data_IF_603996760693
#
_entry.id   IF_603996760693
#
_cell.length_a   1.000
_cell.length_b   1.000
_cell.length_c   1.000
_cell.angle_alpha   90.00
_cell.angle_beta   90.00
_cell.angle_gamma   90.00
#
_symmetry.space_group_name_H-M   'P 1'
#
loop_
_entity.id
_entity.type
_entity.pdbx_description
1 polymer ?
#
# COMPACT_ATOMS: atom_id res chain seq x y z
N UNK A 1 5.61 3.86 -7.21
CA UNK A 1 5.97 4.66 -6.02
C UNK A 1 6.77 3.33 -4.68
N UNK A 2 6.96 3.65 -3.85
CA UNK A 2 7.32 3.23 -2.99
C UNK A 2 6.67 2.79 -1.51
N UNK A 3 6.25 1.94 -1.31
CA UNK A 3 5.65 1.27 0.01
C UNK A 3 6.47 1.83 1.44
N UNK A 4 6.46 2.99 2.32
CA UNK A 4 6.74 3.23 2.91
C UNK A 4 6.35 2.61 4.54
N UNK A 5 4.86 2.40 4.66
CA UNK A 5 4.34 2.25 5.76
C UNK A 5 2.50 1.82 5.72
N UNK A 6 2.35 0.30 6.92
CA UNK A 6 1.35 0.81 6.44
C UNK A 6 1.02 0.36 8.11
N UNK A 7 -0.27 1.45 8.01
CA UNK A 7 -0.67 1.38 9.62
C UNK A 7 -2.04 0.89 9.60
N UNK A 8 -2.19 0.03 10.79
CA UNK A 8 -3.33 -0.10 11.20
C UNK A 8 -4.38 -0.10 12.54
N UNK A 9 -5.54 0.48 12.27
CA UNK A 9 -6.32 0.72 13.27
C UNK A 9 -7.60 0.19 13.24
N UNK A 10 -8.63 -0.23 14.45
CA UNK A 10 -9.46 -0.73 14.48
C UNK A 10 -10.68 -1.39 13.75
N UNK A 11 -10.86 -0.66 12.39
CA UNK A 11 -11.55 -0.30 11.25
C UNK A 11 -11.09 0.18 10.57
N UNK A 12 -9.68 -0.02 10.17
CA UNK A 12 -9.27 1.05 9.07
C UNK A 12 -7.55 0.68 8.77
N UNK A 13 -7.11 0.38 7.56
CA UNK A 13 -5.89 0.45 7.49
C UNK A 13 -5.69 1.97 6.28
N UNK A 14 -4.43 2.34 6.80
CA UNK A 14 -3.90 3.31 5.88
C UNK A 14 -2.41 2.90 5.04
N UNK A 15 -2.08 2.92 3.90
CA UNK A 15 -1.20 2.55 3.32
C UNK A 15 -0.62 3.90 2.54
N UNK A 16 0.69 4.55 2.88
CA UNK A 16 1.68 5.30 2.96
C UNK A 16 2.23 5.00 1.92
N UNK A 17 2.38 5.55 0.50
CA UNK A 17 3.29 5.60 -0.32
C UNK A 17 3.91 6.55 -0.88
N UNK A 18 5.23 6.78 -1.00
CA UNK A 18 6.11 7.96 -1.71
C UNK A 18 5.98 7.48 -3.46
N UNK A 19 5.56 8.90 -3.86
CA UNK A 19 5.22 8.98 -5.35
C UNK A 19 6.28 10.15 -5.58
N UNK A 20 7.17 10.58 -6.50
CA UNK A 20 7.43 11.51 -7.05
C UNK A 20 8.40 12.80 -5.55
N UNK A 21 8.34 11.96 -4.30
CA UNK A 21 9.23 12.71 -3.43
C UNK A 21 7.81 12.93 -2.13
N UNK A 22 6.49 12.96 -2.63
CA UNK A 22 5.32 12.80 -1.76
C UNK A 22 5.27 11.78 -1.33
N UNK A 23 4.16 12.03 -0.19
CA UNK A 23 3.48 10.77 0.46
C UNK A 23 2.54 10.53 -0.30
N UNK A 24 1.69 9.57 -0.33
CA UNK A 24 0.51 9.91 -0.83
C UNK A 24 -0.44 8.30 0.20
N UNK A 25 -1.09 8.93 0.87
CA UNK A 25 -2.03 7.97 1.74
C UNK A 25 -3.54 6.95 1.11
N UNK A 26 -3.39 6.16 1.25
CA UNK A 26 -4.62 5.04 0.65
C UNK A 26 -5.09 4.29 1.91
N UNK A 27 -6.39 4.28 1.87
CA UNK A 27 -7.14 3.58 2.71
C UNK A 27 -8.08 2.42 2.10
N UNK A 28 -8.32 1.47 3.33
CA UNK A 28 -9.07 0.26 3.26
C UNK A 28 -9.88 -0.13 4.53
N UNK A 29 -10.50 -1.18 4.46
CA UNK A 29 -11.29 -1.90 5.84
C UNK A 29 -10.48 -2.39 6.34
N UNK A 30 -9.73 -3.21 5.73
CA UNK A 30 -8.62 -4.01 6.07
C UNK A 30 -7.66 -4.56 5.64
N UNK A 31 -6.60 -5.31 5.48
CA UNK A 31 -5.71 -5.67 4.85
C UNK A 31 -6.51 -6.72 4.19
N UNK A 32 -7.69 -7.53 4.54
CA UNK A 32 -7.97 -8.73 3.76
C UNK A 32 -9.25 -7.65 2.54
N UNK A 33 -9.14 -6.63 2.49
CA UNK A 33 -9.75 -5.89 1.43
C UNK A 33 -9.04 -5.66 0.74
N UNK A 34 -7.93 -5.94 0.81
CA UNK A 34 -6.57 -5.51 -0.67
C UNK A 34 -6.49 -6.53 -0.54
N UNK A 35 -5.74 -6.54 -1.98
CA UNK A 35 -5.50 -7.67 -3.11
C UNK A 35 -3.83 -7.27 -3.06
N UNK A 36 -3.15 -8.25 -1.95
CA UNK A 36 -1.66 -7.96 -2.64
C UNK A 36 -1.40 -9.19 -3.44
N UNK A 37 -0.42 -8.27 -4.66
CA UNK A 37 0.04 -9.34 -5.63
C UNK A 37 1.52 -9.21 -5.54
N UNK A 38 2.06 -10.29 -5.66
CA UNK A 38 3.96 -10.25 -5.57
C UNK A 38 4.49 -10.92 -6.68
N UNK A 39 5.40 -10.25 -7.41
CA UNK A 39 6.09 -10.62 -8.50
C UNK A 39 7.57 -10.78 -8.22
N UNK A 40 7.71 -10.39 -6.72
CA UNK A 40 9.32 -10.83 -6.20
C UNK A 40 9.16 -12.21 -5.45
N UNK A 41 10.54 -13.13 -5.87
CA UNK A 41 10.56 -14.48 -5.25
C UNK A 41 11.53 -14.45 -4.22
N UNK A 42 11.43 -13.12 -3.80
CA UNK A 42 12.57 -12.69 -2.26
C UNK A 42 11.09 -11.65 -1.41
N UNK A 43 10.09 -12.04 -1.56
CA UNK A 43 8.74 -11.45 -0.50
C UNK A 43 8.52 -12.25 0.19
N UNK A 44 9.34 -11.83 1.20
CA UNK A 44 9.21 -12.93 2.57
C UNK A 44 8.38 -12.70 3.68
N UNK A 45 7.61 -13.26 4.66
CA UNK A 45 6.72 -12.76 5.59
C UNK A 45 5.28 -12.14 5.30
N UNK A 46 4.80 -12.14 6.81
CA UNK A 46 3.67 -11.44 6.35
C UNK A 46 3.44 -10.25 5.77
N UNK A 47 2.59 -9.99 5.28
CA UNK A 47 2.47 -8.35 5.29
C UNK A 47 1.38 -7.65 6.20
N UNK A 48 2.36 -6.67 7.21
CA UNK A 48 2.09 -6.44 8.81
C UNK A 48 1.81 -4.65 8.77
N UNK A 49 0.99 -4.74 9.97
CA UNK A 49 1.00 -3.13 10.01
C UNK A 49 2.19 -2.58 10.55
N UNK A 50 3.15 -2.23 9.50
CA UNK A 50 4.57 -1.59 10.11
C UNK A 50 4.77 -0.63 9.23
N UNK A 51 6.20 0.18 9.26
CA UNK A 51 7.18 0.80 8.68
C UNK A 51 8.03 -0.48 7.75
N UNK A 52 8.15 0.12 6.11
CA UNK A 52 8.75 -1.04 5.33
C UNK A 52 9.73 -0.61 5.74
N UNK A 53 11.46 -1.30 5.65
CA UNK A 53 12.18 -1.02 5.52
C UNK A 53 13.26 -2.14 5.27
N UNK A 54 14.14 -1.46 4.11
CA UNK A 54 13.66 -0.95 2.69
C UNK A 54 12.52 -0.52 2.30
N UNK A 55 12.00 0.17 1.84
CA UNK A 55 10.72 0.56 0.92
C UNK A 55 10.63 -0.42 -0.18
N UNK A 56 9.45 -0.73 -0.16
CA UNK A 56 9.04 -1.67 -1.79
C UNK A 56 8.29 -0.79 -2.71
N UNK A 57 8.71 -1.15 -3.52
CA UNK A 57 8.48 -0.86 -5.09
C UNK A 57 7.34 -1.58 -5.31
N UNK A 58 6.04 -0.67 -5.61
CA UNK A 58 4.68 -1.06 -5.78
C UNK A 58 4.13 0.24 -6.69
N UNK A 59 3.18 -0.85 -7.09
CA UNK A 59 2.23 -0.25 -8.35
C UNK A 59 0.32 -0.07 -7.55
N UNK A 60 0.03 0.77 -7.02
CA UNK A 60 -1.19 0.93 -6.03
C UNK A 60 -2.32 0.97 -7.21
N UNK A 61 -3.66 -0.28 -7.04
CA UNK A 61 -4.79 0.59 -7.77
C UNK A 61 -5.25 0.63 -6.54
N UNK A 62 -6.53 1.87 -6.68
CA UNK A 62 -7.31 2.49 -6.07
C UNK A 62 -8.43 2.82 -6.71
N UNK A 63 -9.24 3.68 -5.78
CA UNK A 63 -10.64 4.65 -6.62
C UNK A 63 -10.93 5.27 -5.54
N UNK A 64 -11.73 6.44 -5.86
CA UNK A 64 -12.23 7.15 -5.06
C UNK A 64 -13.18 6.93 -4.31
N UNK A 65 -13.78 7.26 -3.37
CA UNK A 65 -14.76 6.49 -2.24
C UNK A 65 -15.52 7.54 -2.21
N UNK A 66 -15.71 8.45 -3.60
CA UNK A 66 -16.94 9.52 -3.33
C UNK A 66 -16.42 10.92 -3.83
N UNK A 67 -16.70 11.89 -3.73
CA UNK A 67 -16.39 13.32 -3.87
C UNK A 67 -15.14 13.89 -3.39
N UNK A 68 -14.26 14.59 -3.13
CA UNK A 68 -13.53 14.70 -1.83
C UNK A 68 -14.23 15.84 -1.43
N UNK A 69 -13.87 15.46 -0.08
CA UNK A 69 -12.66 15.12 0.85
C UNK A 69 -12.20 13.79 0.90
N UNK A 70 -13.28 13.04 0.77
CA UNK A 70 -13.51 11.51 0.70
C UNK A 70 -12.06 11.01 0.62
N UNK A 71 -11.31 10.33 1.05
CA UNK A 71 -10.22 9.47 0.98
C UNK A 71 -9.79 7.94 0.05
N UNK A 72 -9.02 8.30 -0.65
CA UNK A 72 -8.82 7.55 -2.02
C UNK A 72 -8.56 5.58 -1.23
N UNK A 73 -9.59 4.60 -1.73
CA UNK A 73 -9.91 4.12 -1.12
C UNK A 73 -8.64 3.11 -2.02
N UNK A 74 -7.82 2.02 -0.98
CA UNK A 74 -7.01 1.21 -2.43
C UNK A 74 -7.48 -0.26 -2.78
N UNK A 75 -7.59 -0.59 -4.16
CA UNK A 75 -8.21 -2.03 -4.02
C UNK A 75 -6.85 -3.11 -3.98
N UNK A 76 -6.30 -2.72 -4.82
CA UNK A 76 -4.67 -3.66 -4.61
C UNK A 76 -3.26 -3.09 -4.55
N UNK A 77 -2.65 -3.76 -4.14
CA UNK A 77 -0.94 -3.24 -4.55
C UNK A 77 -0.39 -4.78 -4.86
N UNK A 78 0.54 -3.83 -5.93
CA UNK A 78 1.57 -4.99 -6.82
C UNK A 78 2.99 -4.27 -6.01
N UNK A 79 3.93 -5.76 -5.48
CA UNK A 79 5.18 -5.43 -5.25
C UNK A 79 5.66 -5.99 -6.44
N UNK A 80 6.73 -4.79 -7.51
CA UNK A 80 7.29 -4.79 -8.11
C UNK A 80 8.77 -5.39 -7.91
N UNK A 81 9.08 -6.15 -9.21
CA UNK A 81 10.64 -6.81 -8.80
C UNK A 81 11.66 -5.36 -8.48
N UNK A 82 12.76 -6.13 -7.76
CA UNK A 82 14.03 -4.69 -7.67
C UNK A 82 14.37 -4.35 -9.16
N UNK A 83 14.76 -3.38 -9.29
CA UNK A 83 15.59 -3.12 -10.48
C UNK A 83 17.23 -3.28 -10.13
N UNK A 84 17.11 -4.11 -10.95
CA UNK A 84 19.09 -4.01 -11.50
C UNK A 84 19.55 -2.98 -11.63
#
# INVERSE_FOLDING_TARGET
GWLERITCAPNEIAIEVSVAGTIERFVAESLNAVAFISHRDDLRGVIACTRRTPPDRVYVIWRQAGPPPNPRQVIAVEFLPHPR
#
